data_IF_187920027943
#
_entry.id   IF_187920027943
#
_cell.length_a   1.000
_cell.length_b   1.000
_cell.length_c   1.000
_cell.angle_alpha   90.00
_cell.angle_beta   90.00
_cell.angle_gamma   90.00
#
_symmetry.space_group_name_H-M   'P 1'
#
loop_
_entity.id
_entity.type
_entity.pdbx_description
1 polymer ?
#
# COMPACT_ATOMS: atom_id res chain seq x y z
N UNK A 1 -18.59 16.08 -10.45
CA UNK A 1 -18.16 15.78 -9.13
C UNK A 1 -16.93 16.50 -8.50
N UNK A 2 -16.32 17.78 -9.17
CA UNK A 2 -14.96 17.77 -9.71
C UNK A 2 -14.52 19.72 -9.02
N UNK A 3 -15.90 20.02 -8.24
CA UNK A 3 -15.30 21.41 -8.17
C UNK A 3 -15.67 21.37 -6.66
N UNK A 4 -14.73 21.18 -5.67
CA UNK A 4 -14.36 21.75 -3.98
C UNK A 4 -13.24 20.63 -3.61
N UNK A 5 -11.82 20.83 -4.38
CA UNK A 5 -10.72 20.72 -3.67
C UNK A 5 -9.50 22.08 -4.22
N UNK A 6 -10.36 23.20 -4.75
CA UNK A 6 -9.26 24.29 -4.87
C UNK A 6 -9.40 25.46 -3.74
N UNK A 7 -9.87 25.48 -2.36
CA UNK A 7 -9.61 26.04 -1.75
C UNK A 7 -9.15 25.37 -0.93
N UNK A 8 -7.60 25.84 0.25
CA UNK A 8 -6.55 25.63 0.68
C UNK A 8 -6.20 23.59 0.67
N UNK A 9 -5.68 23.39 0.27
CA UNK A 9 -4.92 21.79 0.61
C UNK A 9 -4.62 21.81 1.86
N UNK A 10 -5.05 20.67 2.59
CA UNK A 10 -4.81 20.29 3.99
C UNK A 10 -3.64 20.13 4.08
N UNK A 11 -2.75 19.87 2.95
CA UNK A 11 -1.27 19.80 2.67
C UNK A 11 -0.02 21.20 3.70
N UNK A 12 -0.36 21.34 4.68
CA UNK A 12 0.58 22.52 5.02
C UNK A 12 1.88 23.36 4.56
N UNK A 13 2.61 21.89 3.99
CA UNK A 13 3.77 22.28 3.42
C UNK A 13 3.81 22.14 2.15
N UNK A 14 2.90 22.04 1.45
CA UNK A 14 2.23 22.91 0.09
C UNK A 14 2.07 24.10 -0.12
N UNK A 15 1.53 24.14 1.03
CA UNK A 15 0.55 25.91 1.20
C UNK A 15 1.80 26.80 1.55
N UNK A 16 2.71 26.23 2.18
CA UNK A 16 4.19 27.14 2.95
C UNK A 16 5.16 27.10 1.58
N UNK A 17 5.19 25.92 1.20
CA UNK A 17 6.97 25.63 0.10
C UNK A 17 6.66 25.61 -1.32
N UNK A 18 4.88 25.52 -1.68
CA UNK A 18 4.81 25.71 -3.09
C UNK A 18 4.93 24.41 -3.54
N UNK A 19 5.87 23.75 -2.70
CA UNK A 19 5.90 22.42 -3.77
C UNK A 19 5.33 20.86 -2.77
N UNK A 20 4.93 19.96 -3.82
CA UNK A 20 3.81 18.52 -3.32
C UNK A 20 5.01 18.23 -2.74
N UNK A 21 4.47 17.64 -1.40
CA UNK A 21 5.46 17.58 -0.48
C UNK A 21 4.93 15.25 -1.14
N UNK A 22 5.95 14.74 -0.81
CA UNK A 22 6.42 13.55 -0.85
C UNK A 22 5.40 12.53 -0.25
N UNK A 23 4.50 12.85 0.81
CA UNK A 23 3.70 12.75 1.35
C UNK A 23 1.80 13.07 0.64
N UNK A 24 1.66 14.03 0.46
CA UNK A 24 0.51 14.17 -0.08
C UNK A 24 0.60 13.66 -1.35
N UNK A 25 1.89 13.58 -2.34
CA UNK A 25 1.86 12.69 -3.16
C UNK A 25 1.34 11.48 -3.58
N UNK A 26 1.89 10.47 -2.63
CA UNK A 26 1.87 9.36 -2.19
C UNK A 26 0.52 9.01 -1.74
N UNK A 27 -0.77 9.98 -1.14
CA UNK A 27 -1.50 9.62 -0.86
C UNK A 27 -2.92 9.65 -1.89
N UNK A 28 -2.49 10.46 -3.09
CA UNK A 28 -2.90 10.54 -4.20
C UNK A 28 -2.52 9.18 -5.06
N UNK A 29 -1.53 8.84 -5.35
CA UNK A 29 -0.63 7.65 -5.89
C UNK A 29 -1.78 6.82 -4.85
N UNK A 30 -1.98 6.66 -4.11
CA UNK A 30 -2.43 5.23 -3.13
C UNK A 30 -4.32 5.56 -3.61
N UNK A 31 -4.55 6.68 -3.67
CA UNK A 31 -6.18 6.60 -3.88
C UNK A 31 -6.28 6.11 -5.55
N UNK A 32 -5.28 6.49 -6.46
CA UNK A 32 -5.17 6.04 -7.81
C UNK A 32 -4.97 4.68 -8.00
N UNK A 33 -4.02 4.16 -7.42
CA UNK A 33 -3.32 2.69 -7.13
C UNK A 33 -5.23 1.92 -6.91
N UNK A 34 -6.34 2.35 -5.55
CA UNK A 34 -7.24 1.46 -5.09
C UNK A 34 -8.16 1.69 -6.02
N UNK A 35 -8.23 2.84 -7.29
CA UNK A 35 -9.01 2.86 -8.53
C UNK A 35 -8.67 2.31 -9.41
N UNK A 36 -7.43 1.30 -9.62
CA UNK A 36 -6.98 0.09 -10.66
C UNK A 36 -6.40 1.70 -11.66
N UNK A 37 -6.05 2.90 -11.60
CA UNK A 37 -5.36 3.68 -12.29
C UNK A 37 -3.66 3.32 -11.74
N UNK A 38 -2.83 2.67 -12.33
CA UNK A 38 -1.99 2.75 -12.29
C UNK A 38 -0.73 3.79 -13.01
N UNK A 39 -1.05 4.47 -14.28
CA UNK A 39 -0.59 5.44 -14.85
C UNK A 39 -0.69 6.68 -14.49
N UNK A 40 -1.79 7.19 -13.50
CA UNK A 40 -1.87 8.02 -13.10
C UNK A 40 -1.22 8.19 -12.00
N UNK A 41 -1.08 7.35 -10.77
CA UNK A 41 -0.28 6.50 -9.53
C UNK A 41 1.05 7.29 -9.75
N UNK A 42 1.99 6.71 -11.29
CA UNK A 42 3.14 6.94 -11.94
C UNK A 42 3.56 8.54 -11.92
N UNK A 43 2.62 9.24 -12.48
CA UNK A 43 2.85 10.61 -12.93
C UNK A 43 2.42 10.98 -11.53
N UNK A 44 2.02 10.71 -10.05
CA UNK A 44 1.40 11.23 -8.81
C UNK A 44 3.12 11.31 -8.10
N UNK A 45 3.56 10.19 -8.06
CA UNK A 45 4.54 9.65 -7.47
C UNK A 45 5.43 8.66 -8.05
N UNK A 46 6.88 9.10 -9.27
CA UNK A 46 7.72 7.87 -9.12
C UNK A 46 8.05 7.02 -8.31
N UNK A 47 8.18 7.33 -7.09
CA UNK A 47 8.65 6.13 -6.23
C UNK A 47 7.70 5.13 -5.99
N UNK A 48 6.55 4.89 -6.41
CA UNK A 48 5.85 4.02 -6.20
C UNK A 48 5.84 2.92 -7.25
N UNK A 49 6.91 2.93 -7.94
CA UNK A 49 7.17 2.51 -8.38
C UNK A 49 8.69 1.01 -7.92
N UNK A 50 8.97 1.71 -6.80
CA UNK A 50 10.25 0.61 -5.97
C UNK A 50 9.44 0.48 -4.39
N UNK A 51 8.37 1.45 -4.23
CA UNK A 51 7.58 1.28 -2.64
C UNK A 51 6.46 -0.23 -3.22
N UNK A 52 5.94 0.00 -4.33
CA UNK A 52 4.95 -0.79 -4.12
C UNK A 52 5.58 -2.42 -4.55
N UNK A 53 6.33 -3.19 -5.36
CA UNK A 53 6.75 -4.06 -5.13
C UNK A 53 7.51 -4.64 -4.59
N UNK A 54 8.46 -4.09 -3.16
CA UNK A 54 8.66 -3.85 -2.09
C UNK A 54 7.79 -4.65 -1.09
N UNK A 55 6.49 -3.98 -0.97
CA UNK A 55 5.45 -3.79 -0.09
C UNK A 55 4.52 -5.16 -0.16
N UNK A 56 4.44 -5.48 -1.67
CA UNK A 56 4.00 -6.59 -2.21
C UNK A 56 4.78 -7.92 -2.02
N UNK A 57 5.88 -7.61 -1.73
CA UNK A 57 7.15 -9.16 -1.79
C UNK A 57 6.95 -9.10 -0.01
N UNK A 58 7.08 -8.25 0.60
CA UNK A 58 6.63 -8.27 1.75
C UNK A 58 5.52 -9.14 2.71
N UNK A 59 4.33 -8.61 2.04
CA UNK A 59 2.91 -8.96 2.11
C UNK A 59 3.16 -10.84 1.54
N UNK A 60 3.24 -10.48 0.52
CA UNK A 60 3.30 -12.66 0.21
C UNK A 60 4.67 -13.14 0.93
N UNK A 61 5.41 -12.95 1.07
CA UNK A 61 6.44 -13.16 2.24
C UNK A 61 5.74 -13.67 3.84
N UNK A 62 5.16 -12.97 3.98
CA UNK A 62 4.54 -12.65 5.49
C UNK A 62 2.85 -13.62 5.12
N UNK A 63 2.16 -13.41 4.43
CA UNK A 63 1.47 -14.54 4.16
C UNK A 63 1.64 -15.99 4.32
N UNK A 64 3.02 -16.27 2.99
CA UNK A 64 3.65 -17.42 2.90
C UNK A 64 4.01 -18.49 4.61
N UNK A 65 4.69 -17.64 5.40
CA UNK A 65 5.19 -17.79 6.60
C UNK A 65 3.74 -18.06 7.45
N UNK A 66 2.92 -17.59 6.89
CA UNK A 66 1.58 -17.18 8.07
C UNK A 66 0.42 -18.65 7.86
N UNK A 67 1.28 -19.29 6.28
CA UNK A 67 0.39 -20.61 5.92
C UNK A 67 1.27 -21.54 5.99
N UNK A 68 2.67 -21.59 6.21
CA UNK A 68 3.40 -22.68 6.67
C UNK A 68 3.44 -22.87 8.26
N UNK A 69 3.29 -21.95 8.97
CA UNK A 69 3.04 -22.27 10.46
C UNK A 69 1.64 -22.84 10.67
N UNK A 70 0.48 -21.94 9.86
CA UNK A 70 -0.62 -23.21 10.16
C UNK A 70 -0.52 -24.12 9.62
N UNK A 71 -0.09 -24.25 8.73
CA UNK A 71 0.22 -25.95 8.47
C UNK A 71 0.48 -26.84 9.01
N UNK A 72 1.70 -26.32 9.44
CA UNK A 72 2.49 -27.32 10.86
C UNK A 72 1.62 -27.28 11.96
N UNK A 73 1.15 -26.62 12.42
CA UNK A 73 0.27 -26.94 13.35
C UNK A 73 -1.13 -27.38 13.43
N UNK A 74 -1.84 -27.54 11.80
CA UNK A 74 -2.95 -28.63 11.66
C UNK A 74 -1.98 -29.93 11.43
N UNK A 75 -0.61 -30.24 10.83
CA UNK A 75 -0.45 -31.37 11.20
C UNK A 75 0.38 -32.00 12.17
N UNK A 76 0.52 -31.37 12.74
CA UNK A 76 0.94 -31.98 14.09
C UNK A 76 -0.48 -32.11 15.23
N UNK A 77 -1.56 -31.02 15.17
CA UNK A 77 -2.88 -31.41 15.78
C UNK A 77 -3.54 -32.16 14.79
N UNK A 78 -3.10 -33.11 13.86
CA UNK A 78 -4.24 -34.07 13.38
C UNK A 78 -3.30 -35.46 13.82
N UNK A 79 -2.11 -35.27 14.39
CA UNK A 79 -1.54 -36.28 14.55
C UNK A 79 -1.45 -37.11 15.93
N UNK A 80 -1.93 -35.67 16.85
CA UNK A 80 -1.63 -35.97 18.23
C UNK A 80 -3.42 -36.50 18.47
N UNK A 81 -4.99 -36.74 17.44
CA UNK A 81 -5.82 -36.92 17.71
C UNK A 81 -6.12 -38.30 17.50
N UNK A 82 -5.18 -39.24 16.60
CA UNK A 82 -5.21 -40.16 16.87
C UNK A 82 -4.51 -41.58 17.30
N UNK A 83 -4.02 -40.48 18.65
CA UNK A 83 -3.56 -41.41 20.05
C UNK A 83 -4.24 -41.43 20.83
#
# INVERSE_FOLDING_TARGET
MESLEQGCSLCIIKNISGYNCPGCGTTRAVSAILKGKFAAAYSYNPFIIIIFPLLFWLIIRELANSIHTIWRWIAEKRRARHT
#
